data_IF_589669159267
#
_entry.id   IF_589669159267
#
_cell.length_a   1.000
_cell.length_b   1.000
_cell.length_c   1.000
_cell.angle_alpha   90.00
_cell.angle_beta   90.00
_cell.angle_gamma   90.00
#
_symmetry.space_group_name_H-M   'P 1'
#
loop_
_entity.id
_entity.type
_entity.pdbx_description
1 polymer ?
#
# COMPACT_ATOMS: atom_id res chain seq x y z
N UNK A 1 5.31 11.13 19.52
CA UNK A 1 4.54 11.06 19.17
C UNK A 1 3.82 9.11 19.17
N UNK A 2 3.32 8.49 19.65
CA UNK A 2 3.16 7.27 19.91
C UNK A 2 2.24 6.80 18.58
N UNK A 3 3.09 5.97 17.62
CA UNK A 3 2.11 5.23 16.66
C UNK A 3 0.78 4.47 17.38
N UNK A 4 0.00 4.76 16.42
CA UNK A 4 -1.53 3.97 16.61
C UNK A 4 -1.77 2.51 16.25
N UNK A 5 -1.73 2.72 14.70
CA UNK A 5 -1.41 2.02 13.89
C UNK A 5 -0.46 1.13 13.53
N UNK A 6 0.64 1.59 12.70
CA UNK A 6 2.04 0.99 12.35
C UNK A 6 2.85 0.81 13.61
N UNK A 7 3.16 -0.65 13.63
CA UNK A 7 4.42 -1.33 14.61
C UNK A 7 5.78 -0.98 13.85
N UNK A 8 6.58 -2.57 13.91
CA UNK A 8 7.88 -2.55 13.48
C UNK A 8 7.99 -2.36 12.49
N UNK A 9 6.78 -3.63 11.95
CA UNK A 9 7.13 -4.03 10.39
C UNK A 9 5.59 -3.58 9.62
N UNK A 10 4.94 -2.51 9.98
CA UNK A 10 3.49 -1.98 9.34
C UNK A 10 2.93 -2.47 10.01
N UNK A 11 1.63 -2.41 9.69
CA UNK A 11 -0.10 -2.72 9.99
C UNK A 11 -0.06 -4.06 10.70
N UNK A 12 0.17 -4.59 11.24
CA UNK A 12 -0.35 -6.20 11.27
C UNK A 12 -1.42 -6.58 12.40
N UNK A 13 -2.64 -7.62 11.83
CA UNK A 13 -3.46 -7.87 12.71
C UNK A 13 -4.13 -9.39 12.26
N UNK A 14 -5.26 -9.98 12.93
CA UNK A 14 -5.68 -10.69 12.69
C UNK A 14 -6.65 -10.35 11.74
N UNK A 15 -6.78 -10.53 10.32
CA UNK A 15 -7.66 -10.06 8.96
C UNK A 15 -9.11 -10.42 10.13
N UNK A 16 -10.10 -9.03 9.47
CA UNK A 16 -10.80 -8.63 9.33
C UNK A 16 -12.10 -8.47 11.07
N UNK A 17 -10.38 -8.02 12.07
CA UNK A 17 -10.42 -7.90 12.83
C UNK A 17 -9.34 -6.80 12.86
N UNK A 18 -9.93 -5.32 13.87
CA UNK A 18 -9.19 -4.20 13.35
C UNK A 18 -8.22 -4.14 14.12
N UNK A 19 -6.59 -3.48 13.53
CA UNK A 19 -6.97 -2.97 12.18
C UNK A 19 -6.72 -3.64 10.74
N UNK A 20 -7.03 -4.53 10.65
CA UNK A 20 -6.83 -5.65 9.76
C UNK A 20 -8.50 -5.38 8.97
N UNK A 21 -8.95 -4.78 8.64
CA UNK A 21 -10.28 -4.36 8.32
C UNK A 21 -10.56 -3.77 6.85
N UNK A 22 -11.68 -4.11 6.12
CA UNK A 22 -11.79 -2.89 4.81
C UNK A 22 -11.86 -1.76 4.88
N UNK A 23 -12.39 -1.46 5.55
CA UNK A 23 -12.39 0.03 6.06
C UNK A 23 -10.80 0.67 6.21
N UNK A 24 -10.20 0.03 7.00
CA UNK A 24 -9.00 0.37 7.69
C UNK A 24 -8.13 0.56 6.37
N UNK A 25 -8.18 -0.21 5.97
CA UNK A 25 -7.56 -0.47 4.56
C UNK A 25 -7.36 0.95 3.53
N UNK A 26 -8.73 0.50 2.93
CA UNK A 26 -9.30 1.99 2.44
C UNK A 26 -8.28 3.09 2.89
N UNK A 27 -8.61 3.82 4.18
CA UNK A 27 -8.55 4.62 5.22
C UNK A 27 -6.95 4.75 4.47
N UNK A 28 -5.90 3.57 4.85
CA UNK A 28 -4.63 3.75 5.00
C UNK A 28 -4.46 4.30 3.36
N UNK A 29 -4.82 3.51 2.66
CA UNK A 29 -4.84 3.96 1.20
C UNK A 29 -5.15 5.19 0.99
N UNK A 30 -6.03 5.86 1.37
CA UNK A 30 -6.14 7.13 1.25
C UNK A 30 -5.55 8.34 1.64
N UNK A 31 -4.89 7.94 3.20
CA UNK A 31 -4.10 8.53 3.57
C UNK A 31 -2.68 8.55 3.41
N UNK A 32 -2.14 7.52 2.84
CA UNK A 32 -0.59 7.26 2.04
C UNK A 32 -0.49 7.48 0.77
N UNK A 33 -1.42 7.62 0.24
CA UNK A 33 -1.49 7.89 -1.32
C UNK A 33 -1.55 9.40 -1.30
N UNK A 34 -2.42 10.32 -0.54
CA UNK A 34 -2.39 11.51 -0.31
C UNK A 34 -0.92 12.18 0.25
N UNK A 35 -0.49 11.61 1.44
CA UNK A 35 1.01 11.76 1.41
C UNK A 35 1.88 11.56 0.63
N UNK A 36 1.69 10.92 -0.46
CA UNK A 36 2.99 10.29 -1.64
C UNK A 36 2.50 11.57 -2.70
N UNK A 37 1.62 12.02 -2.71
CA UNK A 37 1.13 12.81 -4.16
C UNK A 37 1.58 14.72 -3.80
N UNK A 38 2.62 14.38 -4.55
CA UNK A 38 3.42 16.11 -4.94
C UNK A 38 4.32 16.18 -5.65
N UNK A 39 3.66 17.28 -6.41
CA UNK A 39 4.25 17.69 -7.72
C UNK A 39 3.13 16.75 -9.13
N UNK A 40 3.40 17.24 -9.94
CA UNK A 40 2.33 17.29 -11.23
C UNK A 40 2.23 16.02 -11.88
N UNK A 41 3.42 15.17 -11.50
CA UNK A 41 3.31 14.14 -12.47
C UNK A 41 2.16 13.12 -11.88
N UNK A 42 1.95 12.11 -12.49
CA UNK A 42 1.45 10.83 -12.54
C UNK A 42 1.83 9.78 -11.64
N UNK A 43 0.67 9.78 -10.61
CA UNK A 43 1.42 9.37 -8.90
C UNK A 43 1.43 7.49 -9.54
N UNK A 44 2.25 6.58 -8.79
CA UNK A 44 1.83 5.34 -8.86
C UNK A 44 2.27 4.59 -7.90
N UNK A 45 1.34 3.89 -7.47
CA UNK A 45 1.84 2.45 -6.33
C UNK A 45 1.75 0.89 -6.70
N UNK A 46 2.49 0.50 -6.30
CA UNK A 46 3.06 -0.75 -6.48
C UNK A 46 1.85 -1.84 -5.68
N UNK A 47 1.16 -2.51 -5.94
CA UNK A 47 0.71 -3.56 -4.49
C UNK A 47 1.19 -5.12 -5.36
N UNK A 48 1.65 -5.63 -4.39
CA UNK A 48 1.48 -6.96 -3.94
C UNK A 48 1.31 -7.82 -2.67
N UNK A 49 1.32 -8.95 -2.95
CA UNK A 49 0.67 -9.81 -1.84
C UNK A 49 1.04 -11.18 -1.90
N UNK A 50 0.86 -11.72 -0.30
CA UNK A 50 1.00 -13.04 -0.26
C UNK A 50 -0.03 -14.21 -0.47
N UNK A 51 0.03 -15.73 -0.56
CA UNK A 51 -1.33 -15.72 -0.88
C UNK A 51 -2.40 -16.30 0.02
N UNK A 52 -2.36 -15.49 1.31
CA UNK A 52 -3.17 -15.28 2.70
C UNK A 52 -4.91 -14.65 1.59
N UNK A 53 -5.76 -15.84 2.05
CA UNK A 53 -7.52 -15.67 1.95
C UNK A 53 -8.01 -13.79 2.27
N UNK A 54 -7.49 -13.91 3.09
CA UNK A 54 -7.72 -12.19 3.69
C UNK A 54 -6.87 -10.94 2.41
N UNK A 55 -6.21 -11.39 1.88
CA UNK A 55 -5.69 -10.77 0.75
C UNK A 55 -7.13 -9.90 -0.96
N UNK A 56 -7.96 -11.07 -0.59
CA UNK A 56 -8.88 -10.97 -1.68
C UNK A 56 -10.03 -9.41 -1.01
N UNK A 57 -9.96 -9.09 0.19
CA UNK A 57 -10.35 -8.03 0.94
C UNK A 57 -10.00 -7.43 0.79
N UNK A 58 -8.38 -7.40 1.40
CA UNK A 58 -7.51 -6.02 1.60
C UNK A 58 -6.80 -5.31 0.73
N UNK A 59 -6.41 -6.00 -0.62
CA UNK A 59 -6.01 -5.77 -1.76
C UNK A 59 -7.31 -4.81 -2.07
N UNK A 60 -8.49 -4.94 -2.50
CA UNK A 60 -9.59 -4.33 -3.44
C UNK A 60 -9.66 -2.83 -2.29
N UNK A 61 -10.13 -3.53 -1.08
CA UNK A 61 -10.15 -2.37 -0.37
C UNK A 61 -8.98 -0.97 -0.11
N UNK A 62 -8.19 -1.51 -0.31
CA UNK A 62 -6.72 -0.57 -0.37
C UNK A 62 -6.44 0.44 -1.76
N UNK A 63 -6.54 -0.81 -2.90
CA UNK A 63 -6.70 -0.27 -4.13
C UNK A 63 -7.68 1.24 -4.55
N UNK A 64 -9.00 0.81 -3.79
CA UNK A 64 -9.94 1.78 -4.18
C UNK A 64 -9.98 3.03 -2.95
N UNK A 65 -8.97 3.11 -1.88
CA UNK A 65 -8.58 4.50 -1.07
C UNK A 65 -7.48 5.24 -1.86
N UNK A 66 -6.40 4.68 -2.42
CA UNK A 66 -5.69 4.82 -3.08
C UNK A 66 -6.10 5.73 -4.68
N UNK A 67 -7.02 5.14 -5.47
CA UNK A 67 -7.37 5.08 -6.50
C UNK A 67 -8.51 6.53 -5.96
N UNK A 68 -9.19 6.72 -5.18
CA UNK A 68 -9.61 7.76 -4.63
C UNK A 68 -9.50 9.41 -4.65
N UNK A 69 -7.97 9.12 -3.87
CA UNK A 69 -6.82 10.08 -4.39
C UNK A 69 -6.46 10.74 -5.22
N UNK A 70 -6.30 9.81 -6.33
CA UNK A 70 -5.71 10.16 -7.91
C UNK A 70 -4.80 9.12 -7.36
N UNK A 71 -4.02 8.12 -6.83
CA UNK A 71 -2.83 7.14 -7.53
C UNK A 71 -3.45 6.61 -8.14
N UNK A 72 -2.50 6.28 -9.11
CA UNK A 72 -2.43 5.49 -10.06
C UNK A 72 -2.01 3.93 -9.26
N UNK A 73 -2.86 2.74 -9.41
CA UNK A 73 -2.39 1.23 -9.51
C UNK A 73 -2.27 0.29 -9.76
N UNK A 74 -0.41 -0.13 -9.61
CA UNK A 74 -0.45 -1.98 -10.29
C UNK A 74 -0.28 -2.70 -9.35
N UNK A 75 -1.12 -3.41 -9.89
CA UNK A 75 -1.13 -4.48 -9.24
C UNK A 75 -0.07 -5.91 -9.34
N UNK A 76 0.48 -6.12 -8.87
CA UNK A 76 1.40 -7.36 -9.15
C UNK A 76 0.84 -9.10 -8.84
N UNK A 77 0.18 -8.97 -8.06
CA UNK A 77 -0.35 -10.30 -7.75
C UNK A 77 0.70 -11.06 -6.73
N UNK A 78 0.36 -12.63 -6.62
CA UNK A 78 1.38 -13.13 -5.48
C UNK A 78 3.15 -12.97 -5.59
N UNK A 79 3.82 -12.39 -4.94
CA UNK A 79 4.76 -12.54 -5.58
C UNK A 79 6.00 -12.18 -3.67
N UNK A 80 6.95 -12.28 -3.70
CA UNK A 80 7.85 -12.16 -2.45
C UNK A 80 8.15 -10.51 -1.96
N UNK A 81 8.17 -10.24 -0.87
CA UNK A 81 7.85 -9.19 -0.10
C UNK A 81 9.22 -7.81 -0.79
N UNK A 82 10.77 -8.86 -0.74
CA UNK A 82 11.77 -8.05 -1.72
C UNK A 82 11.29 -7.33 -3.05
N UNK A 83 10.19 -8.20 -3.70
CA UNK A 83 9.95 -8.25 -5.40
C UNK A 83 9.45 -6.58 -5.18
N UNK A 84 8.63 -6.81 -4.32
CA UNK A 84 7.73 -5.08 -4.35
C UNK A 84 8.53 -3.77 -4.22
N UNK A 85 9.76 -4.14 -3.33
CA UNK A 85 10.55 -3.26 -3.05
C UNK A 85 11.41 -2.58 -4.26
N UNK A 86 11.51 -3.77 -5.07
CA UNK A 86 12.63 -3.50 -5.91
C UNK A 86 11.85 -3.03 -7.39
N UNK A 87 10.13 -3.89 -7.47
CA UNK A 87 9.50 -3.24 -8.23
C UNK A 87 8.95 -1.55 -7.80
N UNK A 88 9.22 -1.39 -6.97
CA UNK A 88 8.73 -0.06 -6.73
C UNK A 88 9.78 1.36 -7.00
N UNK A 89 10.98 0.70 -6.68
CA UNK A 89 12.12 1.69 -7.59
C UNK A 89 12.43 1.22 -9.26
N UNK A 90 12.25 0.10 -10.20
CA UNK A 90 12.03 0.01 -11.15
C UNK A 90 11.32 0.31 -12.28
N UNK A 91 10.00 0.51 -11.33
CA UNK A 91 8.79 1.13 -12.21
C UNK A 91 8.60 2.98 -11.83
N UNK A 92 9.48 3.35 -10.52
CA UNK A 92 9.58 4.33 -10.61
C UNK A 92 8.29 5.07 -9.45
N UNK A 93 8.29 4.20 -8.72
CA UNK A 93 6.50 4.01 -8.42
C UNK A 93 6.76 5.31 -7.14
N UNK A 94 5.80 5.65 -6.58
CA UNK A 94 5.71 6.43 -5.65
C UNK A 94 5.62 5.88 -4.04
N UNK A 95 5.23 4.90 -4.46
CA UNK A 95 4.79 4.01 -2.92
C UNK A 95 4.84 2.66 -3.26
N UNK A 96 5.34 1.96 -2.58
CA UNK A 96 4.90 0.27 -2.86
C UNK A 96 4.17 -0.04 -1.41
N UNK A 97 3.42 -0.81 -1.47
CA UNK A 97 2.90 -1.68 -0.74
C UNK A 97 2.65 -3.22 -0.94
N UNK A 98 2.91 -4.17 0.30
CA UNK A 98 3.08 -5.76 0.57
C UNK A 98 1.93 -6.07 1.69
N UNK A 99 1.23 -6.44 0.99
CA UNK A 99 0.07 -7.09 2.10
C UNK A 99 0.63 -8.85 2.37
N UNK A 100 1.22 -9.18 3.62
CA UNK A 100 1.68 -10.01 3.95
C UNK A 100 1.81 -9.91 5.49
N UNK A 101 1.32 -10.81 6.41
CA UNK A 101 1.89 -11.05 7.60
C UNK A 101 3.39 -11.86 8.03
N UNK A 102 4.41 -12.08 6.88
CA UNK A 102 5.82 -12.54 7.20
C UNK A 102 5.16 -14.40 7.57
N UNK A 103 5.56 -14.76 8.34
CA UNK A 103 5.76 -16.28 8.83
C UNK A 103 4.87 -16.27 10.12
N UNK A 104 3.68 -15.36 10.34
CA UNK A 104 2.21 -15.24 10.71
C UNK A 104 1.40 -15.93 10.62
N UNK A 105 0.48 -16.94 11.43
CA UNK A 105 -0.63 -17.65 10.80
C UNK A 105 -1.47 -17.39 9.83
N UNK A 106 -2.06 -18.11 8.78
CA UNK A 106 -2.72 -17.90 7.84
C UNK A 106 -4.18 -16.65 8.27
N UNK A 107 -4.50 -16.44 9.50
CA UNK A 107 -5.74 -16.02 9.76
C UNK A 107 -4.98 -14.47 10.31
N UNK A 108 -3.52 -14.31 9.92
CA UNK A 108 -3.20 -12.85 9.86
C UNK A 108 -3.16 -12.06 8.86
N UNK A 109 -2.81 -11.11 8.51
CA UNK A 109 -2.11 -10.06 7.75
C UNK A 109 -1.12 -9.20 7.80
N UNK A 110 -1.26 -8.19 7.26
CA UNK A 110 -0.46 -6.85 7.23
C UNK A 110 -0.34 -5.99 6.19
N UNK A 111 0.12 -4.87 6.65
CA UNK A 111 0.32 -3.70 5.15
C UNK A 111 1.83 -3.25 5.79
N UNK A 112 2.65 -3.60 4.51
CA UNK A 112 4.17 -3.23 4.82
C UNK A 112 4.09 -2.03 3.47
N UNK A 113 4.66 -0.78 4.44
CA UNK A 113 4.51 0.38 3.33
C UNK A 113 6.34 0.54 2.59
N UNK A 114 6.66 1.24 1.13
CA UNK A 114 7.99 1.39 1.02
C UNK A 114 8.15 2.47 0.42
N UNK A 115 8.80 3.14 0.57
CA UNK A 115 8.91 4.24 -0.11
C UNK A 115 9.63 4.51 -1.58
N UNK A 116 9.95 5.47 -2.43
CA UNK A 116 10.63 5.43 -3.95
C UNK A 116 11.64 4.80 -3.70
N UNK A 117 12.42 5.02 -3.02
CA UNK A 117 13.54 4.47 -2.78
C UNK A 117 13.57 2.67 -2.42
N UNK A 118 12.61 2.28 -2.00
CA UNK A 118 12.34 0.70 -1.94
C UNK A 118 12.57 -0.03 -0.28
N UNK A 119 13.02 1.51 0.08
CA UNK A 119 12.87 0.87 1.49
C UNK A 119 11.73 1.15 2.50
N UNK A 120 11.22 0.61 3.59
CA UNK A 120 10.76 1.12 4.45
C UNK A 120 10.33 2.40 4.86
N UNK A 121 9.00 2.96 5.19
CA UNK A 121 8.77 4.09 5.26
C UNK A 121 9.74 4.47 6.64
N UNK A 122 10.29 5.72 7.07
CA UNK A 122 10.28 6.09 8.38
C UNK A 122 9.62 6.37 9.28
N UNK A 123 10.26 6.53 10.39
CA UNK A 123 8.67 6.53 11.58
C UNK A 123 8.45 7.72 11.19
N UNK A 124 8.69 8.78 10.85
CA UNK A 124 8.61 10.21 10.67
C UNK A 124 7.21 10.25 9.89
N UNK A 125 7.73 9.85 8.53
CA UNK A 125 6.58 9.61 7.43
C UNK A 125 5.50 8.54 8.28
N UNK A 126 5.17 7.24 8.71
CA UNK A 126 4.24 6.63 8.95
C UNK A 126 3.75 7.30 10.20
N UNK A 127 4.43 8.33 11.30
CA UNK A 127 3.64 9.16 11.38
C UNK A 127 2.80 10.20 10.82
N UNK A 128 3.43 11.01 9.73
CA UNK A 128 2.33 11.62 9.61
C UNK A 128 1.46 11.07 8.53
N UNK A 129 1.27 9.79 7.87
CA UNK A 129 0.06 9.19 7.55
C UNK A 129 -0.57 8.58 8.97
N UNK A 130 -0.78 8.65 9.76
CA UNK A 130 -1.42 8.19 10.90
C UNK A 130 -1.72 9.60 11.64
N UNK A 131 -1.58 11.03 11.28
CA UNK A 131 -2.26 12.10 11.62
C UNK A 131 -3.31 12.33 10.77
N UNK A 132 -2.84 11.87 9.36
CA UNK A 132 -3.82 11.96 8.09
C UNK A 132 -5.24 11.05 8.89
N UNK A 133 -5.03 9.95 8.84
CA UNK A 133 -5.75 9.05 9.65
C UNK A 133 -6.44 9.30 10.39
N UNK A 134 -6.27 10.12 11.68
CA UNK A 134 -6.79 10.52 12.48
C UNK A 134 -7.84 11.79 12.45
N UNK A 135 -7.46 12.51 11.26
CA UNK A 135 -8.50 13.66 10.69
C UNK A 135 -9.77 13.02 9.89
N UNK A 136 -10.14 13.95 9.26
CA UNK A 136 -10.71 13.91 8.08
C UNK A 136 -10.32 13.46 6.68
N UNK A 137 -10.92 11.96 6.38
CA UNK A 137 -10.47 11.58 4.90
C UNK A 137 -10.98 12.48 3.53
N UNK A 138 -12.40 12.83 3.68
CA UNK A 138 -13.39 13.33 2.47
C UNK A 138 -13.11 14.73 1.84
N UNK A 139 -11.86 15.40 2.45
CA UNK A 139 -10.97 16.36 1.36
C UNK A 139 -10.10 15.90 0.95
N UNK A 140 -9.47 15.10 1.12
CA UNK A 140 -8.30 14.06 0.32
C UNK A 140 -8.96 13.34 -1.15
N UNK A 141 -10.03 13.36 -1.08
CA UNK A 141 -10.79 12.48 -2.50
C UNK A 141 -10.70 13.04 -3.80
N UNK A 142 -10.26 12.46 -4.72
CA UNK A 142 -9.72 13.57 -6.01
C UNK A 142 -11.24 14.27 -6.76
N UNK A 143 -10.95 15.11 -7.18
CA UNK A 143 -11.81 15.14 -8.48
C UNK A 143 -12.24 14.10 -9.76
N UNK A 144 -13.69 14.26 -10.22
CA UNK A 144 -13.87 12.77 -11.08
C UNK A 144 -13.10 12.65 -12.15
N UNK A 145 -12.74 13.49 -12.38
CA UNK A 145 -11.71 13.29 -13.87
C UNK A 145 -9.70 13.36 -13.43
N UNK A 146 -9.87 13.23 -11.68
CA UNK A 146 -8.33 13.22 -11.28
C UNK A 146 -8.18 12.02 -10.19
N UNK A 147 -9.59 10.49 -10.65
CA UNK A 147 -9.06 9.51 -10.18
C UNK A 147 -8.03 8.74 -10.71
N UNK A 148 -7.32 7.77 -9.54
CA UNK A 148 -6.47 7.07 -10.39
C UNK A 148 -7.21 6.02 -10.99
N UNK A 149 -5.92 5.07 -11.73
CA UNK A 149 -6.34 4.18 -12.56
C UNK A 149 -5.84 2.73 -12.20
N UNK A 150 -6.44 1.33 -11.70
CA UNK A 150 -5.92 0.32 -11.43
C UNK A 150 -5.38 -0.31 -12.37
N UNK A 151 -4.12 -1.24 -12.68
CA UNK A 151 -4.33 -2.43 -13.95
C UNK A 151 -3.42 -2.97 -13.45
N UNK A 152 -3.21 -4.30 -14.03
CA UNK A 152 -2.58 -5.78 -13.77
C UNK A 152 -1.12 -5.88 -14.59
N UNK A 153 -0.09 -6.02 -13.55
CA UNK A 153 1.37 -5.65 -14.40
C UNK A 153 1.58 -7.21 -14.49
N UNK A 154 1.85 -8.24 -15.91
CA UNK A 154 1.60 -9.25 -15.84
C UNK A 154 3.22 -10.10 -15.70
N UNK A 155 4.43 -9.19 -16.42
CA UNK A 155 5.36 -9.66 -16.50
C UNK A 155 6.27 -9.69 -15.49
N UNK A 156 5.95 -9.67 -13.99
CA UNK A 156 6.58 -9.18 -12.94
C UNK A 156 7.60 -9.85 -12.35
N UNK A 157 6.72 -11.28 -13.11
CA UNK A 157 7.95 -12.20 -12.40
C UNK A 157 9.31 -12.39 -12.75
N UNK A 158 8.90 -12.31 -14.53
CA UNK A 158 10.71 -12.07 -14.90
C UNK A 158 11.34 -11.58 -14.69
N UNK A 159 10.82 -9.78 -14.10
CA UNK A 159 11.35 -8.59 -14.09
C UNK A 159 12.19 -9.08 -12.59
N UNK A 160 11.58 -9.51 -11.78
CA UNK A 160 12.46 -9.81 -10.21
C UNK A 160 13.36 -11.06 -10.61
N UNK A 161 13.00 -12.20 -11.51
CA UNK A 161 14.01 -13.12 -12.04
C UNK A 161 15.28 -12.71 -12.57
N UNK A 162 15.06 -11.75 -13.18
CA UNK A 162 16.53 -10.92 -13.80
C UNK A 162 17.45 -10.08 -12.96
N UNK A 163 16.33 -9.83 -11.51
CA UNK A 163 17.24 -8.81 -10.72
C UNK A 163 18.03 -9.90 -9.66
N UNK A 164 16.98 -10.83 -9.90
CA UNK A 164 17.75 -11.52 -8.65
C UNK A 164 19.45 -12.70 -9.33
#
# INVERSE_FOLDING_TARGET
>A
MTRKFFGTDGIRGTANIEPMTADTALRVGMAAGAHFIKGEHRHRVVIGKDTRLSGYMLEPALTAGLVSVGMDVVLVGPMPTPAIAMLTRSLRADLGVMLSASHNPYHDNGLKLFGPDGYKLSNDVEAAIEARLAGSLENLRAAPDKLGRARRLDDVIGRYTEFV
#
